data_IF_187986988871
#
_entry.id   IF_187986988871
#
_cell.length_a   1.000
_cell.length_b   1.000
_cell.length_c   1.000
_cell.angle_alpha   90.00
_cell.angle_beta   90.00
_cell.angle_gamma   90.00
#
_symmetry.space_group_name_H-M   'P 1'
#
loop_
_entity.id
_entity.type
_entity.pdbx_description
1 polymer ?
#
# COMPACT_ATOMS: atom_id res chain seq x y z
N UNK A 1 -3.83 -9.83 -2.41
CA UNK A 1 -2.98 -8.57 -2.86
C UNK A 1 -3.33 -7.47 -3.83
N UNK A 2 -2.48 -6.50 -4.04
CA UNK A 2 -2.98 -5.36 -4.53
C UNK A 2 -2.24 -5.31 -5.93
N UNK A 3 -2.53 -5.10 -7.11
CA UNK A 3 -1.78 -4.42 -8.39
C UNK A 3 -3.06 -3.43 -8.52
N UNK A 4 -1.91 -2.46 -9.19
CA UNK A 4 -2.17 -0.88 -8.95
C UNK A 4 -1.60 0.08 -10.45
N UNK A 5 -1.71 0.89 -10.64
CA UNK A 5 -0.86 1.74 -11.38
C UNK A 5 0.07 3.03 -10.51
N UNK A 6 0.72 3.81 -11.22
CA UNK A 6 1.46 4.31 -10.23
C UNK A 6 0.11 5.79 -10.10
N UNK A 7 -0.81 6.18 -10.82
CA UNK A 7 -1.94 6.93 -10.61
C UNK A 7 -2.57 6.53 -9.41
N UNK A 8 -2.73 5.30 -9.67
CA UNK A 8 -3.90 4.72 -8.39
C UNK A 8 -2.87 4.58 -6.92
N UNK A 9 -2.12 4.58 -6.70
CA UNK A 9 -1.12 4.61 -5.62
C UNK A 9 -0.58 5.93 -5.37
N UNK A 10 -0.72 7.69 -6.02
CA UNK A 10 -0.57 8.40 -5.85
C UNK A 10 -0.54 9.04 -4.52
N UNK A 11 0.35 10.01 -3.41
CA UNK A 11 -0.06 10.05 -2.05
C UNK A 11 0.01 9.27 -1.54
N UNK A 12 0.15 7.37 -1.49
CA UNK A 12 0.64 6.81 -0.63
C UNK A 12 2.44 6.45 -0.40
N UNK A 13 2.72 6.77 0.44
CA UNK A 13 3.99 6.34 0.93
C UNK A 13 3.77 4.35 0.70
N UNK A 14 3.96 3.55 -0.10
CA UNK A 14 3.69 2.37 -0.12
C UNK A 14 5.12 1.99 -0.85
N UNK A 15 5.74 1.01 -0.79
CA UNK A 15 6.79 0.26 -1.14
C UNK A 15 6.08 -0.76 -2.45
N UNK A 16 6.68 -0.85 -4.20
CA UNK A 16 6.55 -0.69 -5.21
C UNK A 16 6.94 -2.65 -4.86
N UNK A 17 6.55 -3.71 -5.34
CA UNK A 17 6.97 -5.19 -5.12
C UNK A 17 6.34 -5.08 -3.58
N UNK A 18 6.62 -4.90 -2.65
CA UNK A 18 6.51 -5.19 -1.46
C UNK A 18 4.85 -5.05 -0.84
N UNK A 19 4.43 -3.66 -0.82
CA UNK A 19 2.76 -3.33 -0.26
C UNK A 19 1.96 -3.32 -1.26
N UNK A 20 2.43 -3.54 -3.13
CA UNK A 20 1.60 -3.29 -3.95
C UNK A 20 2.47 -3.60 -5.64
N UNK A 21 1.88 -4.17 -6.58
CA UNK A 21 2.70 -4.72 -7.87
C UNK A 21 2.41 -3.39 -8.05
N UNK A 22 2.77 -2.76 -8.97
CA UNK A 22 2.72 -0.80 -9.64
C UNK A 22 3.40 -1.64 -11.25
N UNK A 23 2.38 -1.26 -12.01
CA UNK A 23 1.70 -1.61 -13.54
C UNK A 23 1.42 -0.21 -14.41
N UNK A 24 2.15 -0.49 -15.50
CA UNK A 24 1.96 0.94 -16.52
C UNK A 24 0.85 0.42 -17.43
N UNK A 25 -0.18 -0.70 -17.72
CA UNK A 25 -0.44 -0.97 -18.83
C UNK A 25 -1.11 -2.00 -18.59
N UNK A 26 -2.86 -2.27 -18.81
CA UNK A 26 -3.22 -3.47 -19.18
C UNK A 26 -2.98 -4.95 -19.00
N UNK A 27 -1.60 -5.14 -20.24
CA UNK A 27 -0.87 -6.36 -20.28
C UNK A 27 0.08 -6.55 -19.20
N UNK A 28 0.58 -5.84 -18.86
CA UNK A 28 1.33 -5.99 -17.56
C UNK A 28 0.37 -6.23 -16.45
N UNK A 29 -0.45 -5.49 -15.96
CA UNK A 29 -1.75 -5.69 -15.18
C UNK A 29 -1.86 -7.06 -15.20
N UNK A 30 -2.85 -7.70 -16.26
CA UNK A 30 -3.46 -8.98 -16.80
C UNK A 30 -2.33 -9.73 -16.37
N UNK A 31 -1.16 -9.98 -16.73
CA UNK A 31 0.05 -10.74 -16.37
C UNK A 31 0.40 -11.14 -14.90
N UNK A 32 0.69 -9.55 -14.12
CA UNK A 32 0.55 -9.40 -12.65
C UNK A 32 0.16 -10.50 -12.00
N UNK A 33 -1.80 -10.27 -11.97
CA UNK A 33 -2.97 -10.55 -11.76
C UNK A 33 -2.77 -12.21 -12.01
N UNK A 34 -2.26 -12.60 -13.38
CA UNK A 34 -2.28 -14.22 -13.94
C UNK A 34 -1.25 -14.41 -12.47
N UNK A 35 0.07 -13.93 -12.68
CA UNK A 35 0.97 -14.85 -11.85
C UNK A 35 0.72 -14.72 -10.44
N UNK A 36 0.45 -13.71 -9.89
CA UNK A 36 -0.74 -13.87 -8.21
C UNK A 36 -1.46 -14.97 -8.03
N UNK A 37 -2.23 -15.43 -9.24
CA UNK A 37 -2.92 -16.16 -9.23
C UNK A 37 -2.31 -17.52 -9.20
N UNK A 38 -1.30 -17.76 -9.79
CA UNK A 38 -0.61 -19.36 -9.85
C UNK A 38 0.27 -19.47 -8.66
N UNK A 39 0.54 -18.43 -8.25
CA UNK A 39 1.69 -18.28 -6.88
C UNK A 39 0.63 -17.95 -5.68
N UNK A 40 0.16 -18.64 -4.62
CA UNK A 40 -0.64 -18.32 -3.52
C UNK A 40 0.25 -17.78 -2.76
N UNK A 41 1.51 -18.37 -2.16
CA UNK A 41 2.38 -17.95 -1.10
C UNK A 41 2.92 -16.46 -1.63
N UNK A 42 3.30 -16.24 -2.79
CA UNK A 42 3.47 -14.33 -3.05
C UNK A 42 2.86 -13.64 -2.47
N UNK A 43 1.57 -14.30 -3.36
CA UNK A 43 0.23 -13.40 -3.25
C UNK A 43 0.01 -13.31 -1.56
N UNK A 44 0.32 -13.75 -0.67
CA UNK A 44 0.03 -14.13 1.04
C UNK A 44 0.98 -13.09 1.52
N UNK A 45 2.31 -13.18 1.01
CA UNK A 45 3.66 -12.57 1.49
C UNK A 45 3.19 -10.76 1.09
N UNK A 46 2.87 -10.58 -0.17
CA UNK A 46 2.36 -9.27 -0.52
C UNK A 46 1.36 -8.76 -0.17
N UNK A 47 0.25 -9.31 0.75
CA UNK A 47 -0.89 -9.05 1.76
C UNK A 47 -0.87 -8.76 2.83
N UNK A 48 0.25 -9.49 3.43
CA UNK A 48 0.28 -9.52 5.18
C UNK A 48 1.37 -8.32 4.94
N UNK A 49 2.55 -8.16 4.27
CA UNK A 49 3.54 -6.76 3.68
C UNK A 49 2.34 -5.56 4.13
N UNK A 50 1.63 -5.41 3.08
CA UNK A 50 0.28 -4.41 3.02
C UNK A 50 -0.37 -3.81 4.16
N UNK A 51 -0.79 -4.98 4.40
CA UNK A 51 -1.34 -4.78 5.77
C UNK A 51 -0.61 -4.48 6.73
N UNK A 52 0.56 -4.92 7.06
CA UNK A 52 1.68 -4.17 8.11
C UNK A 52 1.86 -2.90 7.63
N UNK A 53 1.50 -2.51 6.84
CA UNK A 53 1.88 -1.10 6.27
C UNK A 53 1.20 -0.49 6.51
N UNK A 54 0.04 -0.79 6.05
CA UNK A 54 -1.31 0.56 6.51
C UNK A 54 -1.76 0.06 7.96
N UNK A 55 -2.01 -0.80 8.50
CA UNK A 55 -2.26 -0.65 10.15
C UNK A 55 -0.90 0.36 10.74
N UNK A 56 0.44 0.11 9.92
CA UNK A 56 1.57 1.16 10.98
C UNK A 56 1.23 2.59 10.42
N UNK A 57 0.82 2.77 9.50
CA UNK A 57 0.99 4.38 8.92
C UNK A 57 -0.83 5.13 8.52
N UNK A 58 -1.91 4.14 8.10
CA UNK A 58 -2.39 4.75 7.43
C UNK A 58 -4.00 4.32 8.32
N UNK A 59 -3.89 3.61 9.95
CA UNK A 59 -4.79 3.43 10.70
C UNK A 59 -5.41 4.92 11.11
N UNK A 60 -6.69 5.16 11.19
CA UNK A 60 -6.89 5.75 12.18
C UNK A 60 -6.44 6.48 12.97
N UNK A 61 -5.98 5.92 13.79
CA UNK A 61 -5.59 5.98 15.42
C UNK A 61 -4.09 7.03 15.63
N UNK A 62 -3.47 6.22 14.14
CA UNK A 62 -2.05 6.41 13.88
C UNK A 62 -2.14 8.00 12.69
N UNK A 63 -2.88 8.15 12.13
CA UNK A 63 -3.44 9.16 11.52
C UNK A 63 -3.64 10.24 13.00
N UNK A 64 -5.02 10.55 13.44
CA UNK A 64 -5.25 10.71 14.60
C UNK A 64 -4.30 11.75 16.04
N UNK A 65 -3.53 11.02 16.00
CA UNK A 65 -2.05 10.79 16.89
C UNK A 65 -1.17 12.01 16.13
N UNK A 66 -0.91 11.98 14.93
CA UNK A 66 0.09 12.71 13.89
C UNK A 66 -1.16 13.93 13.90
N UNK A 67 -1.90 13.93 13.59
CA UNK A 67 -2.65 15.22 13.60
C UNK A 67 -2.72 16.19 14.84
N UNK A 68 -2.84 15.13 15.95
CA UNK A 68 -2.78 16.07 17.74
C UNK A 68 -1.75 16.05 17.70
N UNK A 69 -0.57 15.96 17.23
CA UNK A 69 0.91 16.56 17.60
C UNK A 69 0.86 17.52 16.69
N UNK A 70 0.67 17.61 15.67
CA UNK A 70 0.81 19.15 15.04
C UNK A 70 -0.26 20.27 15.16
N UNK A 71 -1.36 19.50 15.93
CA UNK A 71 -1.92 21.12 16.50
C UNK A 71 -1.31 21.56 17.28
N UNK A 72 -0.84 20.39 18.86
CA UNK A 72 0.01 20.52 19.56
C UNK A 72 0.91 21.29 19.73
N UNK A 73 1.97 21.41 18.70
CA UNK A 73 3.36 22.19 17.98
C UNK A 73 2.50 23.86 17.68
N UNK A 74 1.50 23.64 16.75
CA UNK A 74 0.67 24.95 16.80
C UNK A 74 0.67 26.36 17.27
N UNK A 75 0.07 25.58 18.48
CA UNK A 75 -0.77 26.49 19.70
C UNK A 75 0.07 26.82 20.60
N UNK A 76 1.56 26.33 20.65
CA UNK A 76 2.39 27.08 21.68
C UNK A 76 2.99 28.43 21.21
#
# INVERSE_FOLDING_TARGET
>A
AIVSTPAGINGLDLAAGADVLVTRGGEEMAAAIAGLLRDPERRRALERQARATVEARYDWNAIARAQARLYRSLLR
#
